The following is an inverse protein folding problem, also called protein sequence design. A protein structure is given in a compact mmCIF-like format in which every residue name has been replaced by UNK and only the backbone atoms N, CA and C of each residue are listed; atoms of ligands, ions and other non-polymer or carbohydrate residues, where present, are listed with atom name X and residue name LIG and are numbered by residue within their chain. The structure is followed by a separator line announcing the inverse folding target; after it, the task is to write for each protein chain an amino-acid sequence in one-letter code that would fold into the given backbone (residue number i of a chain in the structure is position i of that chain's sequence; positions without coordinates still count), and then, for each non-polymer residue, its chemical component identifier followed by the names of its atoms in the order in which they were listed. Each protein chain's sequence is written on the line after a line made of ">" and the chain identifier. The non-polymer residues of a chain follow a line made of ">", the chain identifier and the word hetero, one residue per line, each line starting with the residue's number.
data_IF_520927131844
#
_entry.id   IF_520927131844
#
_cell.length_a   1.000
_cell.length_b   1.000
_cell.length_c   1.000
_cell.angle_alpha   90.00
_cell.angle_beta   90.00
_cell.angle_gamma   90.00
#
_symmetry.space_group_name_H-M   'P 1'
#
loop_
_entity.id
_entity.type
_entity.pdbx_description
1 polymer ?
#
# COMPACT_ATOMS: atom_id res chain seq x y z
N UNK A 1 -53.50 50.43 -6.03
CA UNK A 1 -51.96 50.63 -6.23
C UNK A 1 -51.38 49.77 -5.39
N UNK A 2 -50.59 48.89 -6.22
CA UNK A 2 -49.24 48.21 -6.04
C UNK A 2 -49.87 46.86 -4.92
N UNK A 3 -49.55 45.84 -5.58
CA UNK A 3 -50.13 44.25 -5.46
C UNK A 3 -48.58 43.99 -4.74
N UNK A 4 -48.16 43.73 -3.47
CA UNK A 4 -46.77 43.10 -3.01
C UNK A 4 -46.89 41.50 -3.39
N UNK A 5 -45.82 41.21 -3.75
CA UNK A 5 -45.59 40.05 -4.37
C UNK A 5 -44.37 39.44 -3.73
N UNK A 6 -44.80 38.71 -2.48
CA UNK A 6 -43.15 38.01 -1.49
C UNK A 6 -42.29 37.14 -2.63
N UNK A 7 -41.31 37.25 -2.90
CA UNK A 7 -40.83 36.45 -3.48
C UNK A 7 -40.12 35.67 -2.41
N UNK A 8 -40.06 34.26 -2.17
CA UNK A 8 -39.84 33.29 -1.50
C UNK A 8 -38.13 32.61 -1.97
N UNK A 9 -37.32 33.17 -1.81
CA UNK A 9 -36.16 32.69 -2.43
C UNK A 9 -35.34 31.47 -1.44
N UNK A 10 -35.86 30.40 -2.04
CA UNK A 10 -35.62 29.12 -1.67
C UNK A 10 -34.04 28.35 -1.80
N UNK A 11 -32.94 29.14 -1.15
CA UNK A 11 -31.77 28.79 -0.85
C UNK A 11 -31.44 27.13 -0.48
N UNK A 12 -31.85 25.88 -1.88
CA UNK A 12 -31.51 25.35 -1.75
C UNK A 12 -29.73 24.93 -1.50
N UNK A 13 -29.56 24.85 -0.50
CA UNK A 13 -27.76 24.16 -0.05
C UNK A 13 -27.65 23.24 -0.71
N UNK A 14 -27.01 22.87 -1.44
CA UNK A 14 -26.66 21.87 -2.47
C UNK A 14 -25.56 21.36 -0.98
N UNK A 15 -25.61 20.22 -0.64
CA UNK A 15 -25.26 19.61 0.23
C UNK A 15 -24.12 18.70 -0.67
N UNK A 16 -22.76 18.88 -0.74
CA UNK A 16 -21.91 18.10 -1.50
C UNK A 16 -21.59 16.76 -0.89
N UNK A 17 -22.30 15.86 -1.52
CA UNK A 17 -21.99 14.44 -0.94
C UNK A 17 -20.17 14.17 -1.06
N UNK A 18 -19.98 13.66 -0.12
CA UNK A 18 -18.56 13.60 -0.15
C UNK A 18 -18.09 11.98 -0.55
N UNK A 19 -18.02 11.79 -1.59
CA UNK A 19 -17.88 10.23 -2.30
C UNK A 19 -16.91 9.23 -2.06
N UNK A 20 -17.00 8.71 -0.69
CA UNK A 20 -15.97 7.83 -0.16
C UNK A 20 -15.75 6.61 -1.28
N UNK A 21 -14.75 6.39 -1.33
CA UNK A 21 -14.62 4.83 -1.73
C UNK A 21 -13.76 4.16 -0.93
N UNK A 22 -14.98 3.13 -0.63
CA UNK A 22 -13.75 2.14 0.23
C UNK A 22 -13.82 0.94 -0.45
N UNK A 23 -12.49 0.36 -0.57
CA UNK A 23 -12.34 -0.94 -1.09
C UNK A 23 -11.50 -1.83 -0.16
N UNK A 24 -11.50 -3.33 0.71
CA UNK A 24 -10.66 -4.23 0.90
C UNK A 24 -10.23 -4.99 0.92
N UNK A 25 -9.02 -5.85 0.41
CA UNK A 25 -9.06 -7.23 0.47
C UNK A 25 -8.12 -7.81 1.24
N UNK A 26 -8.99 -8.92 1.58
CA UNK A 26 -8.50 -9.77 2.55
C UNK A 26 -7.52 -11.18 1.80
N UNK A 27 -6.43 -11.09 2.59
CA UNK A 27 -5.27 -12.48 2.06
C UNK A 27 -4.99 -13.29 3.04
N UNK A 28 -5.25 -14.88 2.87
CA UNK A 28 -4.21 -15.67 3.77
C UNK A 28 -3.28 -15.44 3.53
N UNK A 29 -1.88 -15.81 4.46
CA UNK A 29 -0.76 -15.78 4.17
C UNK A 29 -0.42 -17.02 4.83
N UNK A 30 0.12 -18.06 3.65
CA UNK A 30 0.95 -19.41 3.64
C UNK A 30 2.79 -19.38 4.08
N UNK A 31 3.09 -20.41 4.55
CA UNK A 31 4.44 -20.78 5.04
C UNK A 31 4.02 -22.06 4.93
N UNK A 32 4.85 -22.89 3.42
CA UNK A 32 4.89 -24.19 3.48
C UNK A 32 3.85 -24.77 3.15
N UNK A 33 2.45 -24.24 2.67
CA UNK A 33 1.26 -24.16 2.04
C UNK A 33 0.05 -24.38 3.65
N UNK A 34 0.94 -23.86 4.36
CA UNK A 34 0.01 -23.74 5.68
C UNK A 34 -0.53 -22.29 5.96
N UNK A 35 -1.38 -22.14 6.24
CA UNK A 35 -2.03 -20.62 6.90
C UNK A 35 -1.78 -20.15 7.75
N UNK A 36 -0.17 -19.52 7.91
CA UNK A 36 0.23 -19.09 9.49
C UNK A 36 0.11 -17.23 9.76
N UNK A 37 -1.48 -16.87 9.18
CA UNK A 37 -1.27 -15.18 9.15
C UNK A 37 -2.14 -15.03 7.98
N UNK A 38 -2.62 -13.82 8.02
CA UNK A 38 -3.78 -12.70 7.08
C UNK A 38 -2.85 -11.83 6.88
N UNK A 39 -3.46 -10.97 5.75
CA UNK A 39 -3.46 -9.26 5.23
C UNK A 39 -4.25 -9.11 5.45
N UNK A 40 -4.80 -7.82 5.72
CA UNK A 40 -6.04 -6.85 5.29
C UNK A 40 -5.23 -5.70 4.46
N UNK A 41 -5.66 -5.34 3.25
CA UNK A 41 -5.20 -4.08 3.05
C UNK A 41 -6.91 -3.85 2.76
N UNK A 42 -6.70 -2.24 3.02
CA UNK A 42 -7.82 -1.16 2.30
C UNK A 42 -7.38 0.02 1.50
N UNK A 43 -8.07 0.72 1.12
CA UNK A 43 -7.91 1.56 -0.08
C UNK A 43 -9.36 2.53 -0.23
N UNK A 44 -8.61 3.96 0.40
CA UNK A 44 -9.84 4.84 0.72
C UNK A 44 -9.51 5.83 -0.30
N UNK A 45 -10.96 5.77 -0.84
CA UNK A 45 -10.41 7.47 -2.15
C UNK A 45 -11.63 8.59 -1.26
N UNK A 46 -11.32 9.60 -0.81
CA UNK A 46 -11.92 10.55 -0.08
C UNK A 46 -11.12 11.72 -0.92
N UNK A 47 -11.76 13.00 -0.68
CA UNK A 47 -11.50 14.40 -1.27
C UNK A 47 -10.06 14.34 -2.34
N UNK A 48 -10.56 13.65 -3.17
CA UNK A 48 -8.59 13.65 -3.92
C UNK A 48 -7.67 12.96 -3.25
N UNK A 49 -7.99 12.62 -1.82
CA UNK A 49 -6.54 12.04 -1.20
C UNK A 49 -6.90 10.23 -1.46
N UNK A 50 -6.07 9.38 -1.92
CA UNK A 50 -5.97 8.12 -1.86
C UNK A 50 -5.27 7.85 -0.55
N UNK A 51 -5.83 6.80 0.23
CA UNK A 51 -5.14 6.19 1.23
C UNK A 51 -4.79 4.72 1.48
N UNK A 52 -4.28 3.88 1.07
CA UNK A 52 -3.68 2.99 1.55
C UNK A 52 -3.43 2.44 2.77
N UNK A 53 -4.05 1.66 3.26
CA UNK A 53 -3.37 1.09 4.77
C UNK A 53 -3.66 -0.54 4.70
N UNK A 54 -2.60 -0.93 4.96
CA UNK A 54 -1.74 -2.69 5.05
C UNK A 54 -1.53 -3.17 6.56
N UNK A 55 -2.45 -4.02 6.72
CA UNK A 55 -1.68 -4.94 8.35
C UNK A 55 -1.49 -6.16 7.57
N UNK A 56 -1.03 -6.29 8.14
CA UNK A 56 -0.10 -8.09 7.86
C UNK A 56 0.20 -8.97 9.44
N UNK A 57 0.01 -9.80 10.05
CA UNK A 57 0.20 -10.98 11.05
C UNK A 57 0.84 -12.44 10.53
N UNK A 58 1.58 -12.39 10.59
CA UNK A 58 2.38 -13.79 10.45
C UNK A 58 2.16 -14.39 11.95
N UNK A 59 1.99 -15.67 12.44
CA UNK A 59 2.58 -16.16 13.52
C UNK A 59 2.60 -17.50 12.85
N UNK A 60 4.42 -18.22 12.53
CA UNK A 60 4.97 -19.33 12.17
C UNK A 60 5.92 -19.80 13.10
N UNK A 61 5.70 -21.33 13.23
CA UNK A 61 7.03 -21.69 13.93
C UNK A 61 7.80 -22.62 12.85
N UNK A 62 8.84 -22.15 13.03
CA UNK A 62 10.24 -22.57 12.34
C UNK A 62 10.98 -23.17 13.54
N UNK A 63 11.83 -22.62 14.21
CA UNK A 63 12.65 -23.41 15.61
C UNK A 63 11.82 -23.02 16.48
N UNK A 64 11.58 -21.70 16.70
CA UNK A 64 10.83 -20.72 17.43
C UNK A 64 9.48 -20.43 16.55
N UNK A 65 8.63 -20.04 17.78
CA UNK A 65 7.11 -19.47 17.12
C UNK A 65 7.59 -17.92 16.96
N UNK A 66 7.66 -17.47 15.68
CA UNK A 66 7.96 -16.16 15.19
C UNK A 66 6.40 -15.55 15.31
N UNK A 67 6.61 -14.04 15.81
CA UNK A 67 5.69 -12.94 15.56
C UNK A 67 5.59 -12.05 14.61
N UNK A 68 5.56 -12.17 13.04
CA UNK A 68 5.75 -10.57 12.65
C UNK A 68 4.47 -9.78 12.21
N UNK A 69 4.51 -8.80 12.66
CA UNK A 69 3.38 -7.68 12.00
C UNK A 69 4.11 -6.77 11.23
N UNK A 70 3.63 -6.71 9.97
CA UNK A 70 3.75 -5.22 8.81
C UNK A 70 2.69 -4.45 8.87
N UNK A 71 3.10 -3.29 9.10
CA UNK A 71 1.61 -1.83 9.21
C UNK A 71 2.05 -1.55 8.12
N UNK A 72 1.55 -0.65 7.21
CA UNK A 72 1.36 0.49 6.10
C UNK A 72 0.61 1.13 6.30
N UNK A 73 1.20 2.58 6.34
CA UNK A 73 0.24 3.80 5.65
C UNK A 73 0.38 4.73 4.59
N UNK A 74 0.04 4.52 3.85
CA UNK A 74 -0.05 5.49 2.47
C UNK A 74 -0.63 6.17 1.74
N UNK A 75 -0.04 7.26 1.97
CA UNK A 75 -0.95 8.58 1.40
C UNK A 75 -0.72 9.02 0.02
N UNK A 76 -1.24 8.87 -0.57
CA UNK A 76 -1.44 10.02 -2.19
C UNK A 76 -2.17 11.28 -2.29
N UNK A 77 -1.65 12.14 -2.39
CA UNK A 77 -2.61 13.66 -3.11
C UNK A 77 -1.80 13.34 -5.05
N UNK A 78 -3.19 13.76 -5.76
CA UNK A 78 -3.28 14.32 -7.05
C UNK A 78 -2.06 13.24 -7.47
N UNK A 79 -1.83 11.66 -7.48
CA UNK A 79 -1.12 10.85 -7.48
C UNK A 79 0.30 10.58 -7.20
N UNK A 80 0.36 11.69 -6.31
CA UNK A 80 2.05 11.49 -6.24
C UNK A 80 1.61 10.78 -4.74
N UNK A 81 2.67 10.05 -4.20
CA UNK A 81 2.75 9.86 -2.55
C UNK A 81 3.30 11.11 -2.00
N UNK A 82 2.24 11.56 -1.22
CA UNK A 82 2.22 12.88 0.18
C UNK A 82 3.16 12.27 1.21
N UNK A 83 3.00 10.92 1.62
CA UNK A 83 2.93 10.01 3.05
C UNK A 83 3.16 8.58 2.82
N UNK A 84 4.36 8.12 3.34
CA UNK A 84 4.44 6.34 3.80
C UNK A 84 4.91 6.71 4.52
N UNK A 85 3.89 5.87 6.22
CA UNK A 85 4.90 5.28 7.24
C UNK A 85 4.88 3.68 7.05
N UNK A 86 5.72 3.05 7.55
CA UNK A 86 6.17 1.51 7.77
C UNK A 86 6.31 0.84 9.24
N UNK A 87 6.35 0.10 10.03
CA UNK A 87 6.21 -0.19 11.03
C UNK A 87 6.38 -1.63 10.79
N UNK A 88 7.19 -2.49 11.19
CA UNK A 88 7.55 -3.70 11.03
C UNK A 88 7.74 -4.32 12.84
N UNK A 89 7.21 -5.12 13.60
CA UNK A 89 7.34 -5.63 14.78
C UNK A 89 7.74 -7.06 14.34
N UNK A 90 8.68 -7.62 14.97
CA UNK A 90 8.96 -8.98 15.40
C UNK A 90 9.01 -8.97 17.35
N UNK A 91 8.27 -9.93 17.38
CA UNK A 91 7.72 -10.62 18.94
C UNK A 91 7.74 -9.06 19.74
N UNK A 92 6.87 -8.48 19.15
CA UNK A 92 6.26 -7.21 20.05
C UNK A 92 7.06 -5.80 19.95
N UNK A 93 8.59 -6.44 19.31
CA UNK A 93 9.50 -5.18 19.63
C UNK A 93 9.71 -4.71 17.99
N UNK A 94 9.29 -3.41 18.00
CA UNK A 94 10.21 -2.79 16.93
C UNK A 94 11.29 -3.41 16.28
N UNK A 95 11.39 -3.73 14.77
CA UNK A 95 12.61 -4.37 13.81
C UNK A 95 13.25 -3.08 13.69
N UNK A 96 12.02 -2.83 12.59
CA UNK A 96 11.85 -1.70 11.58
C UNK A 96 11.23 -0.68 11.58
N UNK A 97 11.46 0.92 11.10
CA UNK A 97 10.60 1.86 10.80
C UNK A 97 11.15 2.58 9.66
N UNK A 98 10.24 2.98 9.12
CA UNK A 98 10.70 4.04 7.86
C UNK A 98 9.10 4.69 7.43
N UNK A 99 9.70 6.03 7.57
CA UNK A 99 8.68 7.20 6.95
C UNK A 99 9.63 7.46 6.23
N UNK A 100 8.40 8.50 4.66
CA UNK A 100 8.64 8.84 3.33
C UNK A 100 7.64 10.05 3.80
N UNK A 101 8.25 11.47 3.47
CA UNK A 101 7.09 12.66 3.58
C UNK A 101 7.29 13.28 2.70
N UNK A 102 6.49 13.76 2.02
CA UNK A 102 6.84 15.07 0.55
C UNK A 102 7.22 16.15 1.19
N UNK A 103 8.38 16.79 1.18
CA UNK A 103 8.32 18.28 1.66
C UNK A 103 9.47 19.29 0.41
N UNK A 104 8.51 20.33 -0.17
CA UNK A 104 8.55 20.99 -1.09
C UNK A 104 8.67 20.33 -2.64
N UNK A 105 10.04 19.97 -2.64
CA UNK A 105 10.29 19.11 -4.43
C UNK A 105 10.98 17.90 -4.02
N UNK A 106 11.06 17.17 -2.58
CA UNK A 106 11.59 16.22 -3.00
C UNK A 106 10.91 15.41 -1.20
N UNK A 107 11.62 14.84 -1.28
CA UNK A 107 10.84 13.53 0.06
C UNK A 107 11.74 13.33 1.04
N UNK A 108 11.61 13.47 2.38
CA UNK A 108 12.46 13.01 3.30
C UNK A 108 11.99 12.27 3.97
N UNK A 109 13.25 11.09 4.04
CA UNK A 109 13.01 9.87 4.44
C UNK A 109 13.92 9.77 5.72
N UNK A 110 12.88 8.94 6.51
CA UNK A 110 13.24 8.27 7.79
C UNK A 110 13.18 7.35 8.28
N UNK A 111 14.74 6.49 7.65
CA UNK A 111 14.50 4.78 8.26
C UNK A 111 15.57 4.38 9.44
N UNK A 112 15.17 3.89 10.04
CA UNK A 112 15.62 3.79 11.39
C UNK A 112 16.47 4.65 12.27
N UNK A 113 15.86 5.77 12.06
CA UNK A 113 16.41 7.08 12.74
C UNK A 113 17.46 7.80 11.89
N UNK A 114 17.82 7.41 10.44
CA UNK A 114 18.68 7.58 9.53
C UNK A 114 17.66 8.34 8.33
N UNK A 115 18.20 9.95 7.72
CA UNK A 115 17.38 10.67 7.43
C UNK A 115 18.33 10.62 6.28
N UNK A 116 17.70 10.80 4.88
CA UNK A 116 18.25 10.83 3.48
C UNK A 116 16.98 11.62 3.07
N UNK A 117 17.37 11.75 1.26
CA UNK A 117 15.85 12.78 1.19
C UNK A 117 16.16 11.96 -0.92
N UNK A 118 15.36 12.33 -1.77
CA UNK A 118 14.71 11.68 -2.73
C UNK A 118 14.27 12.32 -3.93
N UNK A 119 14.22 12.96 -4.77
CA UNK A 119 13.37 13.93 -5.55
C UNK A 119 12.86 13.41 -7.32
N UNK A 120 12.75 12.42 -6.91
CA UNK A 120 12.13 12.09 -8.20
C UNK A 120 10.46 12.11 -7.61
N UNK A 121 9.18 12.27 -7.97
CA UNK A 121 8.11 11.97 -8.35
C UNK A 121 7.82 10.54 -7.87
N UNK A 122 7.38 10.38 -6.70
CA UNK A 122 6.75 8.33 -6.12
C UNK A 122 5.31 8.49 -6.96
N UNK A 123 5.16 8.33 -8.00
CA UNK A 123 3.33 7.74 -8.46
C UNK A 123 3.17 6.47 -8.45
N UNK A 124 3.58 5.21 -8.16
CA UNK A 124 3.32 4.02 -7.86
C UNK A 124 4.46 3.38 -6.76
N UNK A 125 3.90 2.59 -5.73
CA UNK A 125 4.12 2.20 -4.53
C UNK A 125 3.78 0.86 -4.47
N UNK A 126 4.74 0.00 -3.61
CA UNK A 126 4.53 -1.65 -3.40
C UNK A 126 3.38 -2.00 -3.10
N UNK A 127 2.15 -0.78 -1.69
CA UNK A 127 0.96 -1.12 -1.44
C UNK A 127 0.32 -1.44 -2.60
N UNK A 128 0.06 -0.27 -3.85
CA UNK A 128 -0.53 -0.58 -5.21
C UNK A 128 -1.03 -1.89 -5.74
N UNK A 129 0.11 -2.58 -5.55
CA UNK A 129 -0.11 -3.83 -5.90
C UNK A 129 -0.68 -4.78 -5.97
N UNK A 130 -1.16 -4.32 -4.37
CA UNK A 130 -2.47 -5.36 -3.70
C UNK A 130 -3.51 -5.16 -4.58
N UNK A 131 -4.17 -4.03 -5.17
CA UNK A 131 -5.44 -3.05 -5.52
C UNK A 131 -5.39 -3.28 -7.11
N UNK A 132 -3.85 -3.01 -7.96
CA UNK A 132 -3.92 -3.30 -9.05
C UNK A 132 -2.77 -3.38 -10.31
N UNK A 133 -3.06 -4.26 -10.97
CA UNK A 133 -2.36 -4.93 -11.87
C UNK A 133 -1.58 -3.59 -12.39
N UNK A 134 0.01 -3.58 -12.55
CA UNK A 134 1.45 -2.25 -12.82
C UNK A 134 1.53 -2.53 -14.71
N UNK A 135 0.07 -2.66 -14.76
CA UNK A 135 0.15 -1.97 -16.51
C UNK A 135 0.95 -0.83 -17.23
N UNK A 136 2.17 -1.21 -18.01
CA UNK A 136 3.06 -0.07 -18.31
C UNK A 136 3.66 0.25 -17.36
N UNK A 137 4.00 0.18 -16.20
CA UNK A 137 4.83 0.19 -15.09
C UNK A 137 6.21 -0.48 -14.72
N UNK A 138 7.49 -0.44 -14.73
CA UNK A 138 8.76 -0.74 -14.79
C UNK A 138 9.27 -0.17 -13.59
N UNK A 139 8.95 0.81 -12.72
CA UNK A 139 9.69 0.63 -11.69
C UNK A 139 8.32 1.07 -10.30
N UNK A 140 8.34 0.38 -9.19
CA UNK A 140 7.33 0.92 -7.93
C UNK A 140 8.32 1.39 -6.56
N UNK A 141 8.27 2.45 -6.14
CA UNK A 141 8.95 2.67 -4.44
C UNK A 141 8.18 1.80 -3.83
N UNK A 142 9.45 0.86 -3.16
CA UNK A 142 9.47 0.22 -1.96
C UNK A 142 9.09 0.93 -0.12
N UNK A 143 8.20 1.39 0.07
CA UNK A 143 8.11 2.23 1.28
C UNK A 143 8.95 1.42 2.75
N UNK A 144 9.25 0.20 2.64
CA UNK A 144 9.78 -1.05 3.45
C UNK A 144 11.48 -0.19 3.41
N UNK A 145 11.70 -0.27 1.87
CA UNK A 145 13.10 -0.20 1.91
C UNK A 145 13.62 1.18 1.58
N UNK A 146 12.52 2.29 1.32
CA UNK A 146 12.49 3.42 0.82
C UNK A 146 13.47 3.71 -0.34
N UNK A 147 13.46 2.95 -1.17
CA UNK A 147 14.13 2.41 -2.25
C UNK A 147 13.29 2.36 -3.41
N UNK A 148 13.53 2.32 -4.63
CA UNK A 148 12.81 2.12 -5.90
C UNK A 148 12.89 1.02 -6.02
N UNK A 149 12.16 0.07 -7.03
CA UNK A 149 12.06 -1.83 -7.01
C UNK A 149 12.37 -1.44 -8.73
N UNK A 150 13.04 -2.82 -9.45
CA UNK A 150 12.71 -2.88 -10.69
C UNK A 150 10.93 -3.64 -10.57
N UNK A 151 10.26 -3.46 -12.05
CA UNK A 151 9.07 -4.76 -11.89
C UNK A 151 9.33 -5.11 -13.42
N UNK A 152 9.17 -6.14 -13.82
CA UNK A 152 9.03 -6.74 -15.06
C UNK A 152 8.03 -7.33 -14.91
N UNK A 153 7.78 -7.29 -16.63
CA UNK A 153 6.37 -8.23 -16.90
C UNK A 153 6.64 -10.14 -17.27
N UNK A 154 6.28 -10.54 -16.92
CA UNK A 154 6.26 -11.92 -16.85
C UNK A 154 5.43 -12.92 -18.27
N UNK A 155 4.88 -11.97 -18.47
CA UNK A 155 3.41 -12.27 -19.34
C UNK A 155 2.40 -13.15 -18.13
N UNK A 156 1.11 -13.45 -18.88
CA UNK A 156 0.40 -14.10 -18.55
C UNK A 156 -0.32 -13.32 -17.15
N UNK A 157 -0.46 -12.05 -16.77
CA UNK A 157 -0.30 -11.21 -15.96
C UNK A 157 0.23 -11.22 -14.35
N UNK A 158 1.64 -11.41 -14.58
CA UNK A 158 2.99 -12.19 -13.71
C UNK A 158 3.86 -10.90 -14.25
N UNK A 159 4.17 -10.58 -12.61
CA UNK A 159 5.10 -9.45 -12.54
C UNK A 159 6.20 -9.87 -11.32
N UNK A 160 7.51 -9.87 -11.87
CA UNK A 160 8.50 -10.04 -10.95
C UNK A 160 8.92 -8.51 -10.34
N UNK A 161 9.24 -8.30 -9.07
CA UNK A 161 9.72 -7.34 -8.38
C UNK A 161 11.00 -7.56 -7.67
N UNK A 162 12.22 -6.91 -8.27
CA UNK A 162 13.52 -7.15 -7.72
C UNK A 162 13.52 -5.43 -7.12
N UNK A 163 14.33 -6.02 -5.74
CA UNK A 163 14.68 -4.98 -4.75
C UNK A 163 16.29 -4.39 -5.32
N UNK A 164 17.23 -3.39 -4.74
CA UNK A 164 18.28 -3.75 -4.73
C UNK A 164 19.31 -4.57 -4.47
N UNK A 165 18.68 -5.30 -3.68
CA UNK A 165 19.58 -6.95 -2.86
C UNK A 165 19.39 -7.95 -3.88
N UNK A 166 18.87 -7.56 -4.95
CA UNK A 166 18.37 -9.00 -6.09
C UNK A 166 17.11 -9.66 -5.33
N UNK A 167 16.42 -9.50 -3.95
CA UNK A 167 15.91 -10.06 -3.66
C UNK A 167 14.29 -9.86 -4.94
N UNK A 168 13.76 -11.00 -5.28
CA UNK A 168 12.70 -11.29 -6.21
C UNK A 168 11.81 -11.86 -5.33
N UNK A 169 10.39 -11.07 -5.40
CA UNK A 169 9.06 -11.07 -5.40
C UNK A 169 8.45 -12.01 -7.05
N UNK A 170 7.27 -12.34 -6.75
CA UNK A 170 6.48 -13.07 -7.87
C UNK A 170 4.85 -12.15 -7.63
N UNK A 171 4.38 -11.61 -8.37
CA UNK A 171 2.93 -11.47 -8.16
C UNK A 171 1.93 -11.31 -9.56
N UNK A 172 0.93 -12.41 -8.94
CA UNK A 172 0.14 -13.09 -10.18
C UNK A 172 -1.24 -12.20 -10.04
N UNK A 173 -1.85 -11.82 -10.94
CA UNK A 173 -3.19 -11.13 -11.20
C UNK A 173 -4.06 -11.80 -12.08
N UNK A 174 -5.55 -11.32 -10.97
CA UNK A 174 -6.86 -12.25 -11.81
C UNK A 174 -7.73 -10.88 -12.00
N UNK A 175 -8.19 -10.61 -12.90
CA UNK A 175 -9.05 -9.54 -13.31
C UNK A 175 -8.40 -7.91 -12.74
N UNK A 176 -7.46 -7.84 -12.91
CA UNK A 176 -6.60 -6.43 -12.99
C UNK A 176 -6.27 -6.34 -11.00
N UNK A 177 -6.87 -6.98 -9.89
CA UNK A 177 -6.29 -7.25 -8.67
C UNK A 177 -5.22 -8.53 -8.01
N UNK A 178 -4.79 -8.29 -7.30
CA UNK A 178 -3.80 -9.33 -6.67
C UNK A 178 -4.34 -10.82 -6.01
N UNK A 179 -4.06 -11.56 -7.46
CA UNK A 179 -4.70 -13.17 -6.67
C UNK A 179 -3.65 -13.85 -5.82
N UNK A 180 -2.36 -13.65 -5.85
CA UNK A 180 -1.74 -14.49 -5.77
C UNK A 180 -0.32 -13.74 -5.40
N UNK A 181 0.44 -13.50 -4.64
CA UNK A 181 1.95 -12.98 -4.75
C UNK A 181 3.00 -14.15 -3.80
N UNK A 182 4.33 -14.37 -3.96
CA UNK A 182 5.33 -14.79 -3.50
C UNK A 182 6.12 -14.21 -3.34
N UNK A 183 6.33 -13.78 -1.34
CA UNK A 183 7.03 -12.54 -0.73
C UNK A 183 7.91 -13.21 -0.35
N UNK A 184 9.68 -12.43 -0.13
CA UNK A 184 10.32 -12.37 0.24
C UNK A 184 9.98 -11.10 1.35
N UNK A 185 9.70 -11.59 2.51
CA UNK A 185 9.52 -10.05 3.71
C UNK A 185 10.86 -9.92 4.80
N UNK A 186 12.30 -10.43 3.72
CA UNK A 186 12.89 -10.42 4.93
C UNK A 186 13.30 -11.01 6.11
N UNK A 187 12.54 -11.63 6.69
CA UNK A 187 12.44 -12.22 8.26
C UNK A 187 11.97 -13.55 7.71
N UNK A 188 10.79 -13.73 6.81
CA UNK A 188 10.20 -14.59 6.32
C UNK A 188 9.83 -14.69 5.12
N UNK A 189 9.97 -16.53 4.38
CA UNK A 189 8.95 -16.04 3.01
C UNK A 189 8.00 -17.04 3.47
N UNK A 190 6.88 -16.03 2.01
CA UNK A 190 5.81 -16.39 2.75
C UNK A 190 4.98 -16.27 1.52
N UNK A 191 3.82 -16.84 1.13
CA UNK A 191 2.83 -17.06 -0.37
C UNK A 191 1.55 -15.92 0.26
N UNK A 192 1.26 -14.56 -0.03
CA UNK A 192 0.05 -14.18 -0.02
C UNK A 192 -0.64 -14.47 -0.44
N UNK A 193 -2.50 -15.03 -0.52
CA UNK A 193 -3.53 -15.30 -1.55
C UNK A 193 -4.90 -14.73 -1.43
N UNK A 194 -5.19 -14.26 -2.03
CA UNK A 194 -6.51 -14.11 -1.80
C UNK A 194 -7.51 -14.28 -1.64
N UNK A 195 -8.64 -14.28 -0.58
CA UNK A 195 -9.57 -14.74 0.38
C UNK A 195 -10.65 -14.45 -0.65
N UNK A 196 -11.31 -15.42 -0.90
CA UNK A 196 -13.20 -15.27 -1.59
C UNK A 196 -13.58 -14.62 -0.65
#
# INVERSE_FOLDING_TARGET
>A
MIKNILLLVFLGGLIAKNNTVNTVLHFDILHKNKVVGNLQATKTIEDGLTTYHSFTHIQAKILTTINVKYTYNVVFNNKELNKADVSIMLNNKVYAETSTERSNKEYKITKNKKVSTFKEPITFTTVQLYFTEPLHITTCYSEQDAAMNTLIYLGNHKYKKVNAKDNENIYTYKNGVLYEASIDGGLINFTMKIKD
#
